data_IF_275972804170
#
_entry.id   IF_275972804170
#
_cell.length_a   1.000
_cell.length_b   1.000
_cell.length_c   1.000
_cell.angle_alpha   90.00
_cell.angle_beta   90.00
_cell.angle_gamma   90.00
#
_symmetry.space_group_name_H-M   'P 1'
#
loop_
_entity.id
_entity.type
_entity.pdbx_description
1 polymer ?
#
# COMPACT_ATOMS: atom_id res chain seq x y z
N UNK A 1 16.58 19.37 -1.79
CA UNK A 1 16.50 18.68 -0.14
C UNK A 1 15.30 18.45 0.27
N UNK A 2 14.38 17.45 0.46
CA UNK A 2 13.66 17.55 1.26
C UNK A 2 14.25 16.10 2.22
N UNK A 3 14.57 16.61 3.38
CA UNK A 3 14.67 16.02 4.29
C UNK A 3 13.86 16.40 5.10
N UNK A 4 12.62 15.19 4.82
CA UNK A 4 11.31 15.15 5.59
C UNK A 4 11.21 14.90 6.85
N UNK A 5 10.68 15.70 7.73
CA UNK A 5 9.96 15.39 9.14
C UNK A 5 10.92 13.75 9.36
N UNK A 6 10.87 13.07 8.66
CA UNK A 6 11.63 11.34 8.83
C UNK A 6 12.68 11.35 9.26
N UNK A 7 13.61 12.44 8.56
CA UNK A 7 15.14 12.80 8.95
C UNK A 7 15.39 13.44 10.39
N UNK A 8 14.20 14.15 10.45
CA UNK A 8 14.40 15.16 11.97
C UNK A 8 14.04 14.46 13.45
N UNK A 9 13.16 12.94 12.76
CA UNK A 9 13.14 12.13 14.19
C UNK A 9 13.73 10.97 14.11
N UNK A 10 14.61 10.69 13.07
CA UNK A 10 15.72 9.63 12.68
C UNK A 10 16.75 9.69 13.97
N UNK A 11 16.77 10.62 14.56
CA UNK A 11 17.83 10.52 16.12
C UNK A 11 16.70 9.63 17.11
N UNK A 12 16.80 7.86 16.21
CA UNK A 12 16.60 6.66 16.68
C UNK A 12 16.54 6.71 18.39
N UNK A 13 15.85 7.34 18.86
CA UNK A 13 16.02 7.21 20.50
C UNK A 13 14.97 6.44 21.29
N UNK A 14 13.36 7.00 20.38
CA UNK A 14 12.11 7.17 21.53
C UNK A 14 11.18 7.31 20.39
N UNK A 15 10.61 6.19 20.03
CA UNK A 15 9.57 6.00 19.13
C UNK A 15 8.24 6.52 19.87
N UNK A 16 7.96 6.43 20.43
CA UNK A 16 6.79 7.36 21.59
C UNK A 16 6.91 8.73 21.47
N UNK A 17 7.92 9.34 21.48
CA UNK A 17 8.19 10.17 21.49
C UNK A 17 8.15 11.39 19.98
N UNK A 18 7.72 10.46 19.10
CA UNK A 18 7.23 10.85 17.71
C UNK A 18 5.96 10.56 17.70
N UNK A 19 5.53 9.44 18.36
CA UNK A 19 3.88 9.31 18.71
C UNK A 19 3.30 10.36 18.93
N UNK A 20 3.93 10.65 20.25
CA UNK A 20 3.58 11.83 21.00
C UNK A 20 3.81 13.37 20.46
N UNK A 21 4.51 13.57 19.64
CA UNK A 21 4.80 15.04 18.86
C UNK A 21 3.59 14.70 17.49
N UNK A 22 3.64 14.12 16.82
CA UNK A 22 2.86 13.61 16.00
C UNK A 22 1.17 13.84 16.30
N UNK A 23 1.02 13.33 17.44
CA UNK A 23 -0.40 13.72 18.36
C UNK A 23 -0.50 14.96 18.59
N UNK A 24 0.68 15.72 19.21
CA UNK A 24 -0.21 17.16 18.85
C UNK A 24 0.11 18.00 17.97
N UNK A 25 1.22 17.96 16.81
CA UNK A 25 1.31 18.46 15.89
C UNK A 25 -0.39 18.05 14.36
N UNK A 26 -1.02 16.73 14.78
CA UNK A 26 -2.55 16.68 14.66
C UNK A 26 -3.56 17.39 15.17
N UNK A 27 -3.10 17.95 16.57
CA UNK A 27 -4.52 18.54 17.19
C UNK A 27 -4.16 20.24 17.38
N UNK A 28 -3.16 20.15 16.39
CA UNK A 28 -2.84 21.49 15.78
C UNK A 28 -3.49 22.13 14.43
N UNK A 29 -3.11 20.81 13.45
CA UNK A 29 -3.31 20.83 12.12
C UNK A 29 -4.52 19.06 11.58
N UNK A 30 -5.44 19.17 12.20
CA UNK A 30 -6.31 17.76 12.16
C UNK A 30 -6.71 17.14 10.57
N UNK A 31 -6.49 18.50 9.41
CA UNK A 31 -6.81 18.51 8.43
C UNK A 31 -5.72 18.46 7.72
N UNK A 32 -4.44 18.09 7.97
CA UNK A 32 -3.15 17.66 7.17
C UNK A 32 -2.34 16.71 6.87
N UNK A 33 -2.85 16.23 6.09
CA UNK A 33 -2.66 14.90 4.93
C UNK A 33 -1.18 14.55 5.27
N UNK A 34 0.11 15.30 5.11
CA UNK A 34 1.52 15.00 5.67
C UNK A 34 1.37 14.34 6.71
N UNK A 35 1.31 14.89 7.96
CA UNK A 35 1.16 14.01 9.23
C UNK A 35 0.49 12.70 8.88
N UNK A 36 -0.47 12.19 8.90
CA UNK A 36 -1.18 11.53 8.37
C UNK A 36 -0.36 10.18 7.59
N UNK A 37 -0.04 10.85 6.38
CA UNK A 37 0.98 10.09 5.76
C UNK A 37 2.44 9.74 6.26
N UNK A 38 3.20 10.40 7.24
CA UNK A 38 3.92 10.26 8.02
C UNK A 38 3.78 8.72 9.04
N UNK A 39 2.63 9.43 10.04
CA UNK A 39 2.70 8.28 10.51
C UNK A 39 1.95 6.84 9.93
N UNK A 40 1.74 6.79 8.81
CA UNK A 40 1.63 5.61 7.73
C UNK A 40 3.11 5.25 7.24
N UNK A 41 4.08 6.02 6.97
CA UNK A 41 5.27 5.45 6.97
C UNK A 41 5.85 5.07 7.92
N UNK A 42 5.91 5.82 9.44
CA UNK A 42 6.35 4.95 10.77
C UNK A 42 5.82 4.08 11.38
N UNK A 43 4.35 3.77 11.08
CA UNK A 43 3.95 2.48 11.76
C UNK A 43 3.95 1.41 10.37
N UNK A 44 4.36 1.57 9.13
CA UNK A 44 5.07 0.47 8.35
C UNK A 44 6.39 0.01 8.55
N UNK A 45 7.46 1.10 9.00
CA UNK A 45 8.39 0.39 9.70
C UNK A 45 8.91 -0.26 10.76
N UNK A 46 7.43 0.22 11.44
CA UNK A 46 7.26 -0.34 13.05
C UNK A 46 6.26 -2.10 12.99
N UNK A 47 6.07 -1.96 11.35
CA UNK A 47 5.36 -3.69 11.37
C UNK A 47 3.75 -3.36 12.00
N UNK A 48 3.40 -1.92 12.10
CA UNK A 48 1.99 -1.68 12.75
C UNK A 48 1.13 -2.06 11.37
N UNK A 49 0.89 -2.66 10.52
CA UNK A 49 0.40 -2.84 9.34
C UNK A 49 -1.29 -2.32 9.24
N UNK A 50 -2.03 -2.54 10.29
CA UNK A 50 -3.38 -2.11 10.24
C UNK A 50 -3.59 -0.28 10.86
N UNK A 51 -2.57 -0.33 11.54
CA UNK A 51 -2.54 1.44 11.76
C UNK A 51 -1.89 2.39 10.48
N UNK A 52 -0.72 1.64 9.68
CA UNK A 52 -0.19 2.00 8.50
C UNK A 52 -1.82 2.43 7.86
N UNK A 53 -2.26 0.99 7.33
CA UNK A 53 -3.40 1.25 6.34
C UNK A 53 -4.44 1.99 6.84
N UNK A 54 -5.14 2.36 8.02
CA UNK A 54 -5.87 3.58 8.16
C UNK A 54 -4.99 4.86 8.37
N UNK A 55 -3.86 5.22 8.38
CA UNK A 55 -3.17 6.41 8.29
C UNK A 55 -2.93 6.78 6.87
N UNK A 56 -2.29 5.80 5.86
CA UNK A 56 -2.52 5.95 3.98
C UNK A 56 -3.73 6.73 3.72
N UNK A 57 -4.97 5.71 4.14
CA UNK A 57 -6.41 5.67 3.88
C UNK A 57 -6.58 7.34 4.21
N UNK A 58 -6.47 7.69 5.58
CA UNK A 58 -6.54 9.07 6.16
C UNK A 58 -5.90 10.33 5.26
N UNK A 59 -5.35 9.85 5.29
CA UNK A 59 -3.90 10.81 4.17
C UNK A 59 -4.71 10.81 2.91
N UNK A 60 -5.00 9.98 2.21
CA UNK A 60 -5.94 9.85 0.88
C UNK A 60 -7.48 10.70 1.01
N UNK A 61 -7.96 10.34 1.99
CA UNK A 61 -9.55 11.54 2.46
C UNK A 61 -8.98 12.83 2.86
N UNK A 62 -7.78 13.58 3.23
CA UNK A 62 -7.46 14.36 3.41
C UNK A 62 -7.23 15.01 2.41
N UNK A 63 -6.04 14.40 1.28
CA UNK A 63 -5.93 15.02 0.38
C UNK A 63 -5.83 13.92 -0.95
N UNK A 64 -6.64 13.93 -1.71
CA UNK A 64 -7.20 13.04 -2.79
C UNK A 64 -5.81 12.72 -3.83
N UNK A 65 -5.01 14.04 -4.26
CA UNK A 65 -3.86 14.40 -4.89
C UNK A 65 -2.66 13.75 -4.38
N UNK A 66 -2.69 13.22 -3.01
CA UNK A 66 -1.60 12.83 -2.46
C UNK A 66 -0.92 11.55 -2.57
N UNK A 67 -0.50 11.55 -4.23
CA UNK A 67 0.08 10.49 -4.49
C UNK A 67 1.20 9.23 -3.95
N UNK A 68 1.88 10.00 -2.88
CA UNK A 68 2.75 9.15 -1.98
C UNK A 68 1.84 8.27 -0.73
N UNK A 69 0.68 8.36 -0.65
CA UNK A 69 0.10 7.90 0.04
C UNK A 69 -0.83 6.49 -0.67
N UNK A 70 -1.82 6.96 -1.90
CA UNK A 70 -1.99 5.92 -2.51
C UNK A 70 -0.26 4.52 -2.87
N UNK A 71 0.55 4.88 -3.27
CA UNK A 71 1.69 4.43 -3.93
C UNK A 71 2.05 3.16 -2.53
N UNK A 72 2.20 3.95 -0.86
CA UNK A 72 2.41 3.24 -0.17
C UNK A 72 1.75 2.92 0.67
N UNK A 73 0.30 2.84 0.39
CA UNK A 73 -0.80 2.16 0.90
C UNK A 73 -0.93 0.46 0.22
N UNK A 74 -0.93 0.94 -1.22
CA UNK A 74 -0.61 -0.37 -2.15
C UNK A 74 0.40 -1.45 -1.84
N UNK A 75 1.64 -0.62 -1.65
CA UNK A 75 2.84 -1.31 -1.18
C UNK A 75 2.84 -2.04 -0.24
N UNK A 76 2.18 -1.60 1.21
CA UNK A 76 1.80 -2.19 2.15
C UNK A 76 0.87 -3.20 2.12
N UNK A 77 -0.17 -3.55 1.21
CA UNK A 77 -1.48 -4.68 0.65
C UNK A 77 -1.02 -5.37 -0.22
N UNK A 78 0.02 -4.83 -1.23
CA UNK A 78 0.72 -6.33 -1.78
C UNK A 78 2.20 -6.83 -1.10
N UNK A 79 2.96 -5.84 0.25
CA UNK A 79 3.66 -6.91 0.98
C UNK A 79 2.58 -8.15 1.65
N UNK A 80 1.07 -7.76 2.26
CA UNK A 80 0.90 -8.59 2.83
C UNK A 80 0.10 -10.13 1.97
N UNK A 81 -0.33 -9.42 0.41
CA UNK A 81 -0.60 -10.54 -0.67
C UNK A 81 1.04 -11.09 -0.23
N UNK A 82 2.17 -11.06 -0.80
CA UNK A 82 3.35 -11.49 -0.55
C UNK A 82 3.98 -12.13 0.79
N UNK A 83 3.51 -11.98 1.65
CA UNK A 83 3.16 -12.76 2.68
C UNK A 83 2.46 -14.33 2.95
N UNK A 84 1.52 -13.93 2.38
CA UNK A 84 0.23 -15.23 1.65
C UNK A 84 0.87 -16.25 1.22
N UNK A 85 1.68 -15.86 -0.27
CA UNK A 85 2.44 -16.19 -1.37
C UNK A 85 3.42 -17.29 -0.53
N UNK A 86 4.18 -16.15 -0.09
CA UNK A 86 4.97 -16.86 0.79
C UNK A 86 4.85 -18.52 1.86
N UNK A 87 4.03 -17.61 2.58
CA UNK A 87 3.59 -18.80 3.46
C UNK A 87 3.12 -20.36 2.14
N UNK A 88 1.96 -20.01 1.52
CA UNK A 88 1.36 -21.13 0.64
C UNK A 88 2.90 -21.91 -0.45
N UNK A 89 4.19 -21.18 -0.52
CA UNK A 89 5.08 -21.48 -1.10
C UNK A 89 5.78 -22.75 0.08
N UNK A 90 5.67 -22.53 0.86
CA UNK A 90 6.37 -23.81 2.18
C UNK A 90 5.32 -24.49 2.57
N UNK A 91 3.99 -25.01 1.53
CA UNK A 91 3.19 -26.10 1.84
C UNK A 91 3.43 -27.07 1.20
N UNK A 92 3.34 -28.14 2.27
CA UNK A 92 3.37 -29.84 1.35
C UNK A 92 2.01 -30.41 0.45
N UNK A 93 2.17 -31.45 0.70
CA UNK A 93 1.04 -32.37 -0.15
C UNK A 93 -0.26 -32.87 0.25
N UNK A 94 -0.04 -32.40 1.92
CA UNK A 94 -1.06 -33.79 2.87
C UNK A 94 -2.52 -32.75 2.84
N UNK A 95 -3.81 -33.30 3.41
CA UNK A 95 -5.27 -33.16 3.07
C UNK A 95 -4.42 -31.85 3.88
N UNK A 96 -4.19 -31.56 5.27
CA UNK A 96 -4.11 -30.53 6.07
C UNK A 96 -3.71 -29.30 4.80
N UNK A 97 -2.35 -29.70 4.35
CA UNK A 97 -1.69 -28.20 3.66
C UNK A 97 -2.86 -27.81 2.58
N UNK A 98 -3.16 -28.60 1.48
CA UNK A 98 -3.86 -28.57 0.52
C UNK A 98 -5.22 -27.74 1.10
N UNK A 99 -6.13 -28.27 2.32
CA UNK A 99 -7.12 -26.86 2.58
C UNK A 99 -6.29 -25.62 3.25
N UNK A 100 -5.41 -25.74 3.26
CA UNK A 100 -4.67 -24.49 4.20
C UNK A 100 -4.29 -23.88 2.77
N UNK A 101 -3.88 -24.11 2.25
CA UNK A 101 -3.49 -23.79 0.44
C UNK A 101 -4.73 -22.65 0.14
N UNK A 102 -5.89 -23.80 0.03
CA UNK A 102 -7.57 -22.79 -0.28
C UNK A 102 -8.02 -21.70 0.35
N UNK A 103 -7.31 -21.95 1.24
CA UNK A 103 -8.10 -21.10 2.51
C UNK A 103 -6.51 -19.15 1.82
N UNK A 104 -5.65 -19.91 2.43
CA UNK A 104 -4.49 -18.79 1.69
C UNK A 104 -4.54 -18.05 0.25
N UNK A 105 -5.16 -18.88 -0.60
CA UNK A 105 -5.12 -18.41 -2.00
C UNK A 105 -7.14 -17.65 -1.96
N UNK A 106 -7.90 -17.27 -1.05
CA UNK A 106 -8.91 -16.86 -0.72
C UNK A 106 -8.41 -15.39 -0.04
N UNK A 107 -6.98 -15.68 0.74
CA UNK A 107 -6.89 -14.76 1.47
C UNK A 107 -6.18 -13.12 0.61
N UNK A 108 -5.20 -14.33 -0.41
CA UNK A 108 -4.45 -13.71 -1.52
C UNK A 108 -5.38 -12.28 -2.78
N UNK A 109 -6.20 -13.32 -2.78
CA UNK A 109 -7.83 -12.46 -3.43
C UNK A 109 -8.38 -11.30 -2.98
N UNK A 110 -8.38 -11.27 -1.40
CA UNK A 110 -8.94 -10.23 -0.65
C UNK A 110 -7.82 -8.97 -0.79
N UNK A 111 -6.55 -9.11 -0.50
CA UNK A 111 -5.38 -8.16 -0.60
C UNK A 111 -5.95 -7.89 -2.14
N UNK A 112 -5.44 -8.46 -3.03
CA UNK A 112 -5.82 -7.72 -4.49
C UNK A 112 -7.08 -6.67 -4.98
N UNK A 113 -8.10 -7.49 -4.23
CA UNK A 113 -9.72 -6.75 -4.19
C UNK A 113 -9.07 -5.20 -3.20
N UNK A 114 -8.33 -5.42 -2.49
CA UNK A 114 -8.12 -4.12 -2.07
C UNK A 114 -7.31 -3.19 -2.87
N UNK A 115 -6.46 -3.30 -3.00
CA UNK A 115 -5.35 -3.18 -3.60
C UNK A 115 -5.66 -2.00 -5.22
N UNK A 116 -6.59 -3.28 -5.73
CA UNK A 116 -7.25 -2.93 -7.37
C UNK A 116 -7.93 -1.29 -7.61
N UNK A 117 -8.82 -0.98 -6.41
CA UNK A 117 -9.50 0.35 -6.47
C UNK A 117 -8.46 1.73 -6.06
N UNK A 118 -7.46 1.34 -5.61
CA UNK A 118 -6.85 2.12 -4.66
C UNK A 118 -5.68 2.28 -6.38
N UNK A 119 -5.37 1.57 -6.98
CA UNK A 119 -4.49 1.78 -8.30
C UNK A 119 -5.27 2.51 -8.87
N UNK A 120 -6.46 1.96 -9.64
CA UNK A 120 -7.86 2.61 -10.64
C UNK A 120 -7.97 4.09 -9.89
N UNK A 121 -8.12 4.49 -9.15
CA UNK A 121 -8.39 5.83 -8.44
C UNK A 121 -6.51 6.69 -8.70
N UNK A 122 -5.68 6.27 -8.47
CA UNK A 122 -4.29 6.81 -8.45
C UNK A 122 -4.00 6.84 -10.39
N UNK A 123 -4.23 5.88 -11.21
CA UNK A 123 -4.23 6.24 -12.75
C UNK A 123 -5.36 7.15 -13.09
N UNK A 124 -6.53 7.50 -12.28
CA UNK A 124 -7.75 8.46 -12.97
C UNK A 124 -6.95 9.17 -12.43
N UNK A 125 -6.24 9.69 -11.16
CA UNK A 125 -5.93 11.10 -10.91
C UNK A 125 -5.05 12.11 -11.03
N UNK A 126 -4.11 11.15 -11.89
CA UNK A 126 -2.56 11.58 -12.75
C UNK A 126 -2.12 10.69 -13.68
N UNK A 127 -2.58 9.26 -14.30
CA UNK A 127 -1.78 8.65 -14.87
C UNK A 127 -0.62 7.81 -14.64
N UNK A 128 -0.18 7.56 -13.00
CA UNK A 128 0.92 7.11 -12.07
C UNK A 128 1.08 6.35 -13.07
N UNK A 129 2.52 6.22 -13.73
CA UNK A 129 3.03 4.98 -14.30
C UNK A 129 3.40 4.00 -13.56
N UNK A 130 3.43 3.84 -12.19
CA UNK A 130 3.90 2.63 -11.12
C UNK A 130 2.55 1.89 -11.00
N UNK A 131 1.59 2.81 -10.66
CA UNK A 131 -0.24 2.33 -10.57
C UNK A 131 -0.44 1.29 -11.75
N UNK A 132 -0.47 2.09 -12.79
CA UNK A 132 -0.52 1.42 -14.64
C UNK A 132 0.70 0.26 -14.41
N UNK A 133 1.73 0.20 -14.18
CA UNK A 133 2.38 -0.91 -13.91
C UNK A 133 2.37 -2.02 -13.38
N UNK A 134 1.87 -1.84 -11.84
CA UNK A 134 1.46 -2.73 -10.85
C UNK A 134 0.28 -3.43 -11.10
N UNK A 135 -0.38 -2.28 -11.88
CA UNK A 135 -2.37 -2.96 -11.85
C UNK A 135 -2.21 -3.89 -13.57
N UNK A 136 -0.80 -3.54 -14.56
CA UNK A 136 -0.92 -4.53 -15.66
C UNK A 136 -0.28 -5.88 -14.79
N UNK A 137 0.68 -6.10 -13.84
CA UNK A 137 0.95 -7.22 -13.38
C UNK A 137 0.22 -7.73 -12.69
N UNK A 138 -0.64 -6.69 -12.08
CA UNK A 138 -1.93 -8.44 -11.86
C UNK A 138 -2.98 -8.84 -12.17
N UNK A 139 -3.33 -7.96 -13.46
CA UNK A 139 -3.89 -8.92 -14.42
C UNK A 139 -3.51 -9.66 -15.45
N UNK A 140 -2.22 -9.49 -15.22
CA UNK A 140 -1.36 -10.58 -15.79
C UNK A 140 -1.57 -12.23 -15.38
N UNK A 141 -1.35 -12.04 -14.06
CA UNK A 141 -1.40 -13.02 -12.91
C UNK A 141 -2.83 -13.75 -12.74
N UNK A 142 -3.88 -12.75 -13.10
CA UNK A 142 -5.22 -12.93 -13.25
C UNK A 142 -5.93 -13.88 -14.12
N UNK A 143 -4.95 -13.64 -15.14
CA UNK A 143 -5.21 -14.21 -16.86
C UNK A 143 -6.52 -12.92 -17.57
N UNK A 144 -6.78 -11.34 -16.70
CA UNK A 144 -7.38 -10.72 -17.19
C UNK A 144 -6.48 -10.01 -18.51
N UNK A 145 -7.23 -11.11 -19.66
CA UNK A 145 -6.11 -10.07 -21.05
C UNK A 145 -6.63 -8.71 -21.53
N UNK A 146 -7.96 -8.47 -21.03
CA UNK A 146 -8.51 -7.16 -21.34
C UNK A 146 -8.28 -6.05 -20.17
N UNK A 147 -8.11 -6.34 -19.29
CA UNK A 147 -6.77 -5.19 -18.28
C UNK A 147 -5.69 -5.06 -18.29
N UNK A 148 -4.88 -6.03 -18.87
CA UNK A 148 -3.43 -6.06 -19.67
C UNK A 148 -3.40 -5.20 -20.53
N UNK A 149 -4.35 -5.54 -21.51
CA UNK A 149 -4.05 -4.70 -22.87
C UNK A 149 -4.41 -3.19 -22.52
N UNK A 150 -5.45 -2.91 -21.50
CA UNK A 150 -5.92 -1.46 -21.25
C UNK A 150 -4.63 -0.96 -20.28
N UNK A 151 -4.12 -1.67 -19.87
CA UNK A 151 -3.02 -1.24 -18.88
C UNK A 151 -1.73 -1.03 -19.79
N UNK A 152 -1.21 -2.32 -20.70
CA UNK A 152 -0.30 -1.56 -21.56
C UNK A 152 -0.22 -0.32 -22.62
N UNK A 153 -1.31 -0.05 -23.21
CA UNK A 153 -1.90 1.11 -23.97
C UNK A 153 -1.75 2.18 -23.22
N UNK A 154 -2.19 2.30 -22.14
CA UNK A 154 -2.08 3.42 -21.53
C UNK A 154 -0.38 3.81 -21.27
N UNK A 155 0.16 2.63 -21.04
CA UNK A 155 1.89 2.52 -20.46
C UNK A 155 2.59 3.50 -21.96
N UNK A 156 1.98 3.00 -23.41
CA UNK A 156 2.56 3.75 -24.30
C UNK A 156 2.27 4.79 -24.91
N UNK A 157 1.00 5.28 -24.62
CA UNK A 157 0.52 6.44 -24.62
C UNK A 157 1.29 7.89 -23.78
N UNK A 158 2.42 7.25 -23.11
CA UNK A 158 3.06 8.46 -21.75
C UNK A 158 4.59 8.24 -22.80
N UNK A 159 4.77 7.65 -23.62
CA UNK A 159 6.23 7.88 -24.27
C UNK A 159 5.91 8.80 -25.27
#
# INVERSE_FOLDING_TARGET
MITTAANIYYELGDRESFKNSMALAIEKEPNNALLFYNLGVISTELGEKDSAFNYYKKSIELDPLYESSYLNLVALILEGEQDIVDEMNTLGTSRSDNLRYDELKKLGKIYINHAFPILKDLIALNNNTDAIRTLMNIYGTLGDNSGFTEMKDLLEQQQ
#
